data_IF_892882862511
#
_entry.id   IF_892882862511
#
_cell.length_a   1.000
_cell.length_b   1.000
_cell.length_c   1.000
_cell.angle_alpha   90.00
_cell.angle_beta   90.00
_cell.angle_gamma   90.00
#
_symmetry.space_group_name_H-M   'P 1'
#
loop_
_entity.id
_entity.type
_entity.pdbx_description
1 polymer ?
#
# COMPACT_ATOMS: atom_id res chain seq x y z
N UNK A 1 17.75 1.12 19.72
CA UNK A 1 16.55 2.03 20.40
C UNK A 1 16.48 2.86 19.22
N UNK A 2 14.80 3.09 18.51
CA UNK A 2 14.36 4.27 17.56
C UNK A 2 14.85 5.18 18.04
N UNK A 3 15.62 6.24 17.54
CA UNK A 3 15.67 7.47 17.69
C UNK A 3 14.38 8.51 16.46
N UNK A 4 14.45 9.23 17.39
CA UNK A 4 13.51 10.41 16.66
C UNK A 4 13.57 11.82 16.85
N UNK A 5 13.66 12.70 16.12
CA UNK A 5 13.99 14.40 16.65
C UNK A 5 12.66 14.33 17.20
N UNK A 6 13.28 15.26 18.39
CA UNK A 6 12.57 16.06 19.44
C UNK A 6 11.65 16.99 18.86
N UNK A 7 11.87 17.48 17.76
CA UNK A 7 11.28 18.32 16.89
C UNK A 7 9.86 17.98 16.03
N UNK A 8 9.01 18.62 15.96
CA UNK A 8 7.93 18.06 15.30
C UNK A 8 8.47 18.24 13.70
N UNK A 9 7.90 17.27 12.93
CA UNK A 9 7.92 16.92 11.74
C UNK A 9 7.00 17.10 10.57
N UNK A 10 6.56 17.61 9.61
CA UNK A 10 5.66 17.93 8.93
C UNK A 10 5.59 17.76 7.31
N UNK A 11 5.15 16.47 6.63
CA UNK A 11 5.35 16.43 4.86
C UNK A 11 3.63 16.63 4.41
N UNK A 12 3.57 16.34 3.46
CA UNK A 12 2.66 16.77 2.85
C UNK A 12 3.09 15.81 1.56
N UNK A 13 1.68 14.81 1.58
CA UNK A 13 2.02 13.78 0.39
C UNK A 13 1.66 14.05 -1.22
N UNK A 14 0.57 15.79 -1.01
CA UNK A 14 0.42 16.26 -2.38
C UNK A 14 1.96 16.60 -2.82
N UNK A 15 2.84 16.74 -2.02
CA UNK A 15 4.38 17.36 -3.00
C UNK A 15 5.42 16.27 -2.91
N UNK A 16 5.21 15.05 -2.60
CA UNK A 16 5.37 13.58 -3.23
C UNK A 16 5.74 13.55 -4.60
N UNK A 17 6.49 13.11 -4.90
CA UNK A 17 6.64 12.42 -6.69
C UNK A 17 6.43 11.30 -6.76
N UNK A 18 4.78 11.10 -7.30
CA UNK A 18 4.56 10.18 -7.76
C UNK A 18 5.81 8.58 -8.68
N UNK A 19 5.38 7.70 -7.74
CA UNK A 19 6.55 6.68 -8.33
C UNK A 19 5.16 5.78 -9.22
N UNK A 20 5.21 5.36 -10.44
CA UNK A 20 4.33 4.89 -10.99
C UNK A 20 4.59 3.77 -11.60
N UNK A 21 3.57 2.48 -11.69
CA UNK A 21 4.47 1.34 -12.11
C UNK A 21 2.93 0.61 -12.45
N UNK A 22 2.87 0.97 -14.39
CA UNK A 22 1.26 0.62 -15.13
C UNK A 22 0.30 1.32 -14.33
N UNK A 23 -0.66 0.35 -13.60
CA UNK A 23 -2.02 1.42 -13.52
C UNK A 23 -1.72 1.51 -12.13
N UNK A 24 -0.49 1.59 -11.27
CA UNK A 24 -0.60 1.59 -9.49
C UNK A 24 0.20 2.82 -9.57
N UNK A 25 -0.01 3.36 -8.61
CA UNK A 25 0.99 4.42 -8.45
C UNK A 25 1.17 4.87 -6.72
N UNK A 26 2.29 5.16 -6.63
CA UNK A 26 2.52 5.56 -5.33
C UNK A 26 3.13 6.47 -4.90
N UNK A 27 3.32 8.05 -3.27
CA UNK A 27 3.65 8.89 -3.05
C UNK A 27 3.81 8.46 -1.30
N UNK A 28 5.50 8.65 -1.39
CA UNK A 28 5.22 8.69 -0.04
C UNK A 28 5.95 9.61 0.58
N UNK A 29 5.49 10.02 1.86
CA UNK A 29 5.97 10.87 2.95
C UNK A 29 7.08 10.61 3.85
N UNK A 30 8.30 10.88 4.47
CA UNK A 30 8.76 10.06 4.99
C UNK A 30 9.17 11.57 5.79
N UNK A 31 9.25 10.75 7.47
CA UNK A 31 9.55 11.13 8.88
C UNK A 31 10.87 10.37 9.05
N UNK A 32 11.24 11.11 9.99
CA UNK A 32 12.04 10.36 10.91
C UNK A 32 11.02 8.96 11.55
N UNK A 33 11.78 8.00 11.09
CA UNK A 33 11.12 6.54 11.82
C UNK A 33 9.96 5.98 11.17
N UNK A 34 9.53 6.72 10.43
CA UNK A 34 8.05 6.40 9.45
C UNK A 34 7.91 6.97 8.24
N UNK A 35 7.10 5.89 7.34
CA UNK A 35 6.80 7.10 6.11
C UNK A 35 5.83 5.85 6.10
N UNK A 36 4.89 7.03 5.01
CA UNK A 36 3.61 7.29 5.11
C UNK A 36 3.39 7.04 3.48
N UNK A 37 2.85 6.21 3.01
CA UNK A 37 2.73 5.66 1.18
C UNK A 37 1.20 5.60 0.93
N UNK A 38 0.64 6.58 0.02
CA UNK A 38 -0.65 6.54 -0.71
C UNK A 38 -0.10 5.85 -1.95
N UNK A 39 -0.83 4.90 -2.00
CA UNK A 39 -1.37 4.14 -2.93
C UNK A 39 -2.17 4.25 -3.66
N UNK A 40 -2.27 4.04 -4.98
CA UNK A 40 -3.71 4.68 -5.70
C UNK A 40 -3.57 3.63 -7.01
N UNK A 41 -4.34 2.15 -7.06
CA UNK A 41 -4.54 1.34 -8.20
C UNK A 41 -6.07 2.10 -9.07
N UNK A 42 -5.28 2.36 -10.09
CA UNK A 42 -6.61 2.38 -11.31
C UNK A 42 -7.42 1.28 -11.12
N UNK A 43 -8.48 1.82 -11.88
CA UNK A 43 -9.53 0.88 -12.51
C UNK A 43 -8.80 -0.43 -13.23
N UNK A 44 -8.57 -1.55 -13.14
CA UNK A 44 -8.44 -2.52 -14.20
C UNK A 44 -6.97 -2.59 -13.35
N UNK A 45 -6.13 -2.41 -12.37
CA UNK A 45 -4.34 -2.37 -11.96
C UNK A 45 -5.08 -3.81 -10.92
N UNK A 46 -3.85 -4.70 -10.71
CA UNK A 46 -3.35 -5.36 -10.30
C UNK A 46 -2.10 -5.61 -9.86
N UNK A 47 -2.22 -6.28 -8.59
CA UNK A 47 -0.40 -6.27 -8.37
C UNK A 47 0.28 -6.78 -9.34
N UNK A 48 -0.19 -8.13 -9.59
CA UNK A 48 0.95 -9.13 -10.01
C UNK A 48 1.32 -8.91 -11.54
N UNK A 49 -0.05 -7.45 -12.44
CA UNK A 49 0.28 -7.13 -13.56
C UNK A 49 1.00 -6.45 -13.54
N UNK A 50 1.12 -5.17 -12.62
CA UNK A 50 1.48 -3.65 -12.77
C UNK A 50 2.69 -3.80 -11.68
N UNK A 51 2.84 -4.43 -10.78
CA UNK A 51 3.87 -3.96 -9.46
C UNK A 51 4.98 -5.44 -9.69
N UNK A 52 4.46 -7.18 -9.88
CA UNK A 52 5.21 -7.62 -10.35
C UNK A 52 6.31 -7.96 -10.97
N UNK A 53 6.28 -7.25 -11.95
CA UNK A 53 7.29 -7.09 -12.60
C UNK A 53 9.19 -6.80 -12.31
N UNK A 54 8.47 -5.78 -11.38
CA UNK A 54 9.39 -5.19 -10.24
C UNK A 54 9.75 -5.56 -8.61
N UNK A 55 8.87 -6.29 -8.66
CA UNK A 55 9.05 -7.05 -7.27
C UNK A 55 10.00 -8.28 -7.46
N UNK A 56 9.83 -9.32 -8.67
CA UNK A 56 10.59 -10.41 -9.14
C UNK A 56 9.72 -12.03 -8.05
N UNK A 57 8.11 -11.59 -7.18
CA UNK A 57 7.60 -12.61 -6.68
C UNK A 57 6.86 -13.06 -7.42
N UNK A 58 5.99 -14.22 -7.05
CA UNK A 58 4.60 -14.38 -7.75
C UNK A 58 3.57 -13.48 -7.01
N UNK A 59 3.96 -13.09 -6.00
CA UNK A 59 3.11 -12.76 -4.88
C UNK A 59 3.79 -11.33 -4.15
N UNK A 60 2.59 -10.41 -3.61
CA UNK A 60 3.34 -9.34 -2.84
C UNK A 60 4.24 -9.61 -1.36
N UNK A 61 5.10 -10.17 -1.31
CA UNK A 61 5.94 -10.08 0.06
C UNK A 61 6.11 -9.12 1.01
N UNK A 62 5.42 -8.30 0.76
CA UNK A 62 5.33 -7.30 1.92
C UNK A 62 4.37 -6.92 2.90
N UNK A 63 4.55 -6.94 4.14
CA UNK A 63 2.82 -7.05 4.80
C UNK A 63 2.78 -5.36 4.99
N UNK A 64 1.33 -4.95 5.02
CA UNK A 64 0.77 -3.92 4.70
C UNK A 64 -0.33 -3.90 5.96
N UNK A 65 -0.23 -2.02 6.33
CA UNK A 65 -1.07 -2.31 7.54
C UNK A 65 -1.70 -0.70 6.87
N UNK A 66 -3.05 -0.56 5.97
CA UNK A 66 -3.11 0.24 5.59
C UNK A 66 -5.03 0.94 5.67
N UNK A 67 -5.30 2.11 5.53
CA UNK A 67 -6.61 2.08 6.04
C UNK A 67 -7.04 2.97 3.97
N UNK A 68 -8.08 2.61 4.00
CA UNK A 68 -8.91 2.56 2.21
C UNK A 68 -9.39 4.01 2.69
N UNK A 69 -9.23 4.86 1.52
CA UNK A 69 -9.89 6.03 1.36
C UNK A 69 -10.53 6.33 0.32
N UNK A 70 -10.59 5.19 -0.55
CA UNK A 70 -11.92 5.41 -1.55
C UNK A 70 -11.76 4.29 -2.49
N UNK A 71 -12.39 3.86 -3.00
CA UNK A 71 -12.76 2.47 -4.08
C UNK A 71 -12.55 1.15 -2.67
N UNK A 72 -12.75 0.31 -3.85
CA UNK A 72 -12.71 -1.40 -2.92
C UNK A 72 -11.85 -2.14 -3.83
N UNK A 73 -10.60 -2.39 -2.99
CA UNK A 73 -9.64 -3.09 -3.13
C UNK A 73 -9.81 -4.84 -2.63
N UNK A 74 -9.65 -5.60 -3.92
CA UNK A 74 -9.61 -7.50 -3.61
C UNK A 74 -8.63 -8.08 -3.68
N UNK A 75 -8.41 -8.71 -2.13
CA UNK A 75 -6.41 -9.08 -2.02
C UNK A 75 -7.08 -10.84 -1.57
N UNK A 76 -6.65 -11.54 -2.42
CA UNK A 76 -6.53 -12.81 -2.35
C UNK A 76 -5.09 -13.57 -2.11
N UNK A 77 -4.98 -14.35 -0.81
CA UNK A 77 -3.95 -15.09 -0.18
C UNK A 77 -3.27 -16.29 -0.85
N UNK A 78 -2.42 -16.64 -0.79
CA UNK A 78 -2.01 -18.23 -1.24
C UNK A 78 -2.92 -19.22 -0.80
N UNK A 79 -3.45 -18.94 0.14
CA UNK A 79 -4.44 -20.83 0.55
C UNK A 79 -5.76 -20.61 -0.37
N UNK A 80 -5.80 -19.04 -0.69
CA UNK A 80 -7.15 -18.65 -2.31
C UNK A 80 -8.35 -17.79 -0.94
N UNK A 81 -7.72 -17.82 0.37
CA UNK A 81 -8.55 -16.82 0.85
C UNK A 81 -8.72 -15.55 0.89
N UNK A 82 -9.95 -15.20 0.42
CA UNK A 82 -10.20 -13.54 0.04
C UNK A 82 -10.55 -12.22 0.83
N UNK A 83 -10.51 -11.34 0.67
CA UNK A 83 -11.31 -10.09 1.16
C UNK A 83 -11.60 -9.03 0.12
N UNK A 84 -12.59 -8.19 0.58
CA UNK A 84 -12.78 -7.09 -0.23
C UNK A 84 -12.50 -6.15 0.98
N UNK A 85 -11.85 -4.68 0.58
CA UNK A 85 -11.50 -3.57 1.87
C UNK A 85 -11.99 -2.43 0.82
N UNK A 86 -13.01 -2.03 1.44
CA UNK A 86 -13.54 -0.56 0.73
C UNK A 86 -13.47 0.84 1.50
N UNK A 87 -13.90 1.97 0.94
CA UNK A 87 -13.32 3.44 2.17
C UNK A 87 -13.83 3.06 3.30
N UNK A 88 -12.93 3.44 4.18
CA UNK A 88 -13.24 3.12 5.72
C UNK A 88 -13.13 2.03 6.27
N UNK A 89 -12.27 1.55 5.44
CA UNK A 89 -12.23 -0.66 6.47
C UNK A 89 -10.03 -0.63 6.29
N UNK A 90 -9.61 -0.56 7.65
CA UNK A 90 -8.03 -0.92 7.88
C UNK A 90 -7.92 -2.72 7.34
N UNK A 91 -6.84 -2.45 6.96
CA UNK A 91 -6.30 -3.70 6.36
C UNK A 91 -5.44 -3.91 7.33
N UNK A 92 -5.18 -5.00 7.64
CA UNK A 92 -3.58 -6.05 7.83
C UNK A 92 -3.42 -7.07 6.76
N UNK A 93 -2.60 -6.99 6.05
CA UNK A 93 -2.19 -7.78 5.17
C UNK A 93 -1.00 -8.49 5.59
N UNK A 94 -0.87 -10.01 5.47
CA UNK A 94 0.44 -10.45 5.67
C UNK A 94 1.28 -10.96 4.28
N UNK A 95 2.21 -11.33 4.48
CA UNK A 95 2.92 -11.34 3.14
C UNK A 95 2.10 -12.73 1.99
N UNK A 96 2.24 -12.39 1.11
CA UNK A 96 1.99 -13.77 0.49
C UNK A 96 0.63 -13.58 -0.61
N UNK A 97 0.19 -12.03 -0.76
CA UNK A 97 -0.87 -11.82 -1.59
C UNK A 97 -0.84 -11.04 -3.00
N UNK A 98 -2.08 -11.08 -3.81
CA UNK A 98 -2.13 -10.80 -4.55
C UNK A 98 -3.50 -9.88 -4.49
N UNK A 99 -3.56 -8.53 -5.29
CA UNK A 99 -4.74 -7.44 -4.97
C UNK A 99 -5.10 -6.74 -6.48
N UNK A 100 -6.64 -6.42 -6.25
CA UNK A 100 -6.80 -5.63 -7.53
C UNK A 100 -8.15 -5.08 -7.02
N UNK A 101 -8.35 -3.89 -8.34
CA UNK A 101 -9.43 -2.76 -7.94
C UNK A 101 -10.23 -3.75 -8.83
N UNK A 102 -11.63 -3.70 -7.37
CA UNK A 102 -13.35 -4.08 -7.72
C UNK A 102 -13.62 -3.06 -8.68
N UNK A 103 -14.25 -3.03 -10.02
CA UNK A 103 -15.20 -2.34 -10.10
C UNK A 103 -14.26 -1.36 -11.14
N UNK A 104 -15.15 -0.15 -11.72
CA UNK A 104 -14.92 0.57 -12.75
C UNK A 104 -14.13 1.76 -11.86
N UNK A 105 -13.90 2.22 -10.65
CA UNK A 105 -13.32 3.15 -9.44
C UNK A 105 -11.78 2.68 -9.54
N UNK A 106 -11.28 4.07 -9.06
CA UNK A 106 -9.53 4.02 -8.41
C UNK A 106 -9.79 3.52 -6.92
N UNK A 107 -8.99 2.43 -6.97
CA UNK A 107 -8.71 2.26 -4.94
C UNK A 107 -7.82 2.95 -4.59
N UNK A 108 -8.05 3.95 -3.57
CA UNK A 108 -6.71 4.58 -2.73
C UNK A 108 -6.67 4.31 -1.05
N UNK A 109 -5.84 3.86 -0.69
CA UNK A 109 -5.07 3.56 0.47
C UNK A 109 -3.77 4.20 0.71
N UNK A 110 -4.23 4.34 2.26
CA UNK A 110 -2.80 4.59 2.79
C UNK A 110 -1.90 3.90 3.29
N UNK A 111 -0.86 3.75 3.41
CA UNK A 111 0.17 2.82 4.18
C UNK A 111 1.00 3.48 5.14
N UNK A 112 0.83 2.58 6.32
CA UNK A 112 2.10 3.13 7.49
C UNK A 112 2.59 1.99 7.48
N UNK A 113 4.19 2.33 7.39
CA UNK A 113 5.25 1.56 7.99
C UNK A 113 6.67 2.26 9.15
N UNK A 114 7.12 1.63 9.80
CA UNK A 114 8.10 1.55 10.65
C UNK A 114 9.54 1.40 10.39
N UNK A 115 10.06 1.18 8.92
CA UNK A 115 11.26 0.19 8.56
C UNK A 115 10.59 -1.01 8.91
N UNK A 116 12.19 -2.06 9.05
CA UNK A 116 11.77 -3.21 9.42
C UNK A 116 11.09 -3.59 10.15
N UNK A 117 10.57 -2.87 11.08
CA UNK A 117 10.18 -3.78 12.38
C UNK A 117 8.66 -3.51 12.27
N UNK A 118 7.79 -3.48 11.12
CA UNK A 118 6.63 -3.17 10.83
C UNK A 118 5.91 -3.42 11.62
N UNK A 119 5.79 -5.61 11.91
CA UNK A 119 5.21 -5.91 12.52
C UNK A 119 5.86 -6.74 13.78
N UNK A 120 6.47 -6.00 14.26
CA UNK A 120 6.63 -6.59 15.65
C UNK A 120 6.49 -5.93 16.98
#
# INVERSE_FOLDING_TARGET
MPTYSPAMQKAHLRDAQADVHGLISKKTAQLDGVAVTEVTFQAGARWSNDLKPDAGTDLCELPHVALVTAGTLRVVLSDGSQEDFSAGDVMLLPPGHDAWTVGDRACTFVEFSKGSDYYT
#
